data_IF_556206996329
#
_entry.id   IF_556206996329
#
_cell.length_a   1.000
_cell.length_b   1.000
_cell.length_c   1.000
_cell.angle_alpha   90.00
_cell.angle_beta   90.00
_cell.angle_gamma   90.00
#
_symmetry.space_group_name_H-M   'P 1'
#
loop_
_entity.id
_entity.type
_entity.pdbx_description
1 polymer ?
#
# COMPACT_ATOMS: atom_id res chain seq x y z
N UNK A 1 12.48 56.26 48.76
CA UNK A 1 13.39 55.79 48.06
C UNK A 1 12.09 54.37 47.56
N UNK A 2 11.74 54.46 46.72
CA UNK A 2 10.79 53.63 45.55
C UNK A 2 11.80 52.71 44.94
N UNK A 3 11.46 51.76 44.87
CA UNK A 3 11.74 50.70 44.10
C UNK A 3 10.65 50.69 42.34
N UNK A 4 11.40 51.59 41.57
CA UNK A 4 10.65 51.02 40.48
C UNK A 4 11.35 49.75 39.41
N UNK A 5 11.17 48.68 39.54
CA UNK A 5 11.48 47.69 38.87
C UNK A 5 10.50 45.80 38.55
N UNK A 6 9.98 46.15 39.50
CA UNK A 6 9.03 44.92 39.48
C UNK A 6 8.00 44.46 38.77
N UNK A 7 7.64 45.33 37.61
CA UNK A 7 6.37 45.30 36.90
C UNK A 7 6.79 45.25 35.75
N UNK A 8 8.30 45.83 35.14
CA UNK A 8 8.63 45.33 33.62
C UNK A 8 9.41 43.91 33.84
N UNK A 9 9.46 43.11 34.60
CA UNK A 9 9.93 41.85 34.79
C UNK A 9 8.49 40.97 34.67
N UNK A 10 7.58 41.32 35.17
CA UNK A 10 6.31 40.56 34.88
C UNK A 10 5.84 40.78 33.87
N UNK A 11 5.78 41.60 32.77
CA UNK A 11 5.20 42.07 31.76
C UNK A 11 6.17 41.21 30.92
N UNK A 12 7.47 40.92 30.51
CA UNK A 12 8.63 40.05 29.98
C UNK A 12 8.39 38.52 30.23
N UNK A 13 8.21 38.24 31.39
CA UNK A 13 7.38 36.67 31.62
C UNK A 13 5.94 36.33 30.98
N UNK A 14 5.46 37.21 31.05
CA UNK A 14 3.93 36.71 30.67
C UNK A 14 3.78 36.56 28.88
N UNK A 15 4.90 37.67 28.46
CA UNK A 15 5.56 37.82 26.67
C UNK A 15 5.94 36.29 26.28
N UNK A 16 7.16 36.32 27.03
CA UNK A 16 7.71 34.78 26.88
C UNK A 16 6.74 33.41 26.93
N UNK A 17 6.27 33.32 27.75
CA UNK A 17 4.78 32.17 28.09
C UNK A 17 3.97 32.31 26.89
N UNK A 18 3.37 33.96 26.54
CA UNK A 18 2.54 33.19 25.29
C UNK A 18 3.08 33.35 24.04
N UNK A 19 4.41 33.67 23.87
CA UNK A 19 5.08 33.13 22.61
C UNK A 19 5.64 31.58 22.69
N UNK A 20 6.10 31.04 23.99
CA UNK A 20 5.98 29.68 23.88
C UNK A 20 4.77 29.10 23.63
N UNK A 21 3.13 29.46 24.09
CA UNK A 21 1.90 28.90 23.91
C UNK A 21 1.79 28.89 22.22
N UNK A 22 2.45 29.95 21.61
CA UNK A 22 1.81 29.80 20.12
C UNK A 22 2.98 28.80 19.24
N UNK A 23 3.92 28.65 19.91
CA UNK A 23 4.18 27.20 19.50
C UNK A 23 4.30 25.74 19.72
N UNK A 24 2.92 25.90 19.55
CA UNK A 24 2.50 24.78 19.34
C UNK A 24 2.73 23.97 17.84
N UNK A 25 3.93 22.80 17.88
CA UNK A 25 4.12 22.69 16.87
C UNK A 25 2.41 22.26 15.82
N UNK A 26 2.00 22.60 14.80
CA UNK A 26 0.59 22.07 14.35
C UNK A 26 1.48 20.46 13.98
N UNK A 27 0.79 19.38 14.62
CA UNK A 27 0.75 18.37 14.28
C UNK A 27 0.04 18.24 12.52
N UNK A 28 0.62 18.39 11.41
CA UNK A 28 0.30 18.25 10.53
C UNK A 28 -0.21 16.23 9.91
N UNK A 29 -1.58 16.17 10.09
CA UNK A 29 -1.87 14.92 9.95
C UNK A 29 -1.99 15.05 8.72
N UNK A 30 -1.55 14.40 7.76
CA UNK A 30 -1.98 13.72 6.04
C UNK A 30 -3.22 13.19 6.26
N UNK A 31 -4.15 14.66 5.84
CA UNK A 31 -5.35 14.00 4.80
C UNK A 31 -5.95 13.67 3.69
N UNK A 32 -4.45 13.21 3.10
CA UNK A 32 -4.66 12.90 1.66
C UNK A 32 -3.80 11.35 1.28
N UNK A 33 -4.33 10.63 0.33
CA UNK A 33 -3.60 9.36 0.04
C UNK A 33 -3.60 9.24 -1.28
N UNK A 34 -2.72 9.37 -1.93
CA UNK A 34 -2.22 8.77 -3.33
C UNK A 34 -1.84 7.10 -3.02
N UNK A 35 -2.53 6.41 -4.07
CA UNK A 35 -2.62 4.90 -4.48
C UNK A 35 -1.97 4.68 -5.98
N UNK A 36 -0.75 4.11 -5.94
CA UNK A 36 -0.52 3.42 -7.40
C UNK A 36 -0.01 2.04 -6.60
N UNK A 37 -0.10 1.34 -8.30
CA UNK A 37 -0.10 -0.03 -8.63
C UNK A 37 -0.82 -1.05 -9.12
N UNK A 38 -0.60 -2.21 -9.00
CA UNK A 38 -1.82 -2.84 -9.49
C UNK A 38 -3.49 -3.55 -8.73
N UNK A 39 -3.78 -4.87 -9.55
CA UNK A 39 -4.92 -5.49 -8.84
C UNK A 39 -5.18 -5.30 -7.40
N UNK A 40 -4.25 -5.66 -6.71
CA UNK A 40 -4.51 -5.63 -5.16
C UNK A 40 -5.03 -3.94 -4.73
N UNK A 41 -4.83 -2.97 -5.46
CA UNK A 41 -4.42 -1.15 -5.02
C UNK A 41 -5.51 -0.62 -6.41
N UNK A 42 -6.14 -1.59 -6.82
CA UNK A 42 -7.42 -0.77 -7.80
C UNK A 42 -8.77 -1.04 -7.05
N UNK A 43 -8.73 0.66 -7.12
CA UNK A 43 -10.00 1.20 -6.53
C UNK A 43 -11.16 1.23 -7.48
N UNK A 44 -11.06 0.55 -8.58
CA UNK A 44 -11.90 0.55 -10.02
C UNK A 44 -11.51 1.32 -11.02
N UNK A 45 -10.38 1.55 -11.20
CA UNK A 45 -9.91 2.53 -12.27
C UNK A 45 -10.02 1.64 -13.70
N UNK A 46 -9.79 -0.18 -13.64
CA UNK A 46 -10.24 -0.76 -14.62
C UNK A 46 -11.13 -0.36 -15.51
N UNK A 47 -12.30 -0.53 -14.80
CA UNK A 47 -12.96 -0.37 -15.76
C UNK A 47 -13.82 0.57 -16.47
N UNK A 48 -12.94 1.53 -16.50
CA UNK A 48 -13.17 2.76 -17.31
C UNK A 48 -11.98 2.60 -18.30
N UNK A 49 -11.24 1.85 -18.39
CA UNK A 49 -10.34 1.58 -19.34
C UNK A 49 -11.04 0.77 -21.08
N UNK A 50 -10.29 0.22 -22.00
CA UNK A 50 -10.85 -0.04 -23.83
C UNK A 50 -11.77 -1.22 -23.21
N UNK A 51 -12.97 -1.26 -23.90
CA UNK A 51 -13.76 -2.31 -24.14
C UNK A 51 -13.82 -3.63 -23.75
N UNK A 52 -12.49 -4.01 -24.20
CA UNK A 52 -12.15 -5.28 -24.23
C UNK A 52 -11.51 -6.13 -22.49
N UNK A 53 -11.89 -5.04 -21.51
CA UNK A 53 -11.18 -5.44 -20.21
C UNK A 53 -11.48 -6.24 -19.48
N UNK A 54 -10.93 -6.87 -18.54
CA UNK A 54 -11.73 -7.76 -17.76
C UNK A 54 -11.64 -7.00 -16.23
N UNK A 55 -12.88 -6.64 -15.26
CA UNK A 55 -12.93 -5.56 -14.55
C UNK A 55 -13.65 -6.70 -13.38
N UNK A 56 -13.35 -5.52 -12.09
CA UNK A 56 -14.52 -6.75 -10.93
C UNK A 56 -15.41 -5.64 -10.68
N UNK A 57 -16.07 -5.24 -11.47
CA UNK A 57 -17.52 -4.17 -11.77
C UNK A 57 -18.71 -5.26 -11.32
N UNK A 58 -18.96 -6.77 -11.59
CA UNK A 58 -19.80 -7.57 -11.85
C UNK A 58 -19.42 -8.66 -10.56
N UNK A 59 -20.42 -9.70 -10.33
CA UNK A 59 -20.28 -9.99 -9.11
C UNK A 59 -19.70 -11.39 -8.83
N UNK A 60 -18.65 -12.05 -8.51
CA UNK A 60 -18.81 -11.99 -6.94
C UNK A 60 -17.82 -10.96 -5.86
N UNK A 61 -17.47 -10.05 -6.99
CA UNK A 61 -16.65 -9.09 -6.36
C UNK A 61 -17.42 -8.20 -5.85
N UNK A 62 -17.12 -7.97 -4.65
CA UNK A 62 -17.69 -6.70 -3.32
C UNK A 62 -18.59 -7.88 -2.90
N UNK A 63 -19.04 -8.95 -2.96
CA UNK A 63 -20.34 -9.53 -2.20
C UNK A 63 -20.13 -9.35 -0.94
N UNK A 64 -19.23 -9.35 -0.06
CA UNK A 64 -19.11 -8.82 1.07
C UNK A 64 -19.98 -7.64 1.82
N UNK A 65 -19.67 -6.69 0.82
CA UNK A 65 -20.29 -4.97 0.85
C UNK A 65 -21.43 -5.58 0.36
N UNK A 66 -22.39 -6.08 -0.47
CA UNK A 66 -23.50 -6.02 -1.08
C UNK A 66 -23.61 -5.88 -2.41
N UNK A 67 -22.15 -5.30 -3.00
CA UNK A 67 -22.23 -4.40 -4.50
C UNK A 67 -21.46 -5.04 -5.21
N UNK A 68 -20.76 -5.29 -6.26
CA UNK A 68 -19.54 -4.93 -7.02
C UNK A 68 -19.33 -3.56 -7.17
N UNK A 69 -18.05 -3.39 -6.44
CA UNK A 69 -17.14 -1.92 -6.30
C UNK A 69 -16.05 -1.88 -7.06
N UNK A 70 -15.80 -2.33 -8.14
CA UNK A 70 -14.19 -2.21 -9.20
C UNK A 70 -13.00 -2.89 -8.66
N UNK A 71 -12.99 -3.11 -7.13
CA UNK A 71 -12.00 -3.81 -6.21
C UNK A 71 -11.80 -5.54 -6.67
N UNK A 72 -10.84 -6.11 -6.35
CA UNK A 72 -10.26 -7.23 -6.65
C UNK A 72 -10.02 -7.96 -5.62
N UNK A 73 -11.64 -8.21 -4.74
CA UNK A 73 -11.71 -8.76 -3.39
C UNK A 73 -13.50 -8.71 -3.37
N UNK A 74 -13.50 -9.58 -2.64
CA UNK A 74 -14.92 -9.43 -1.98
C UNK A 74 -15.35 -8.93 -0.73
N UNK A 75 -14.49 -7.53 -0.96
CA UNK A 75 -15.19 -6.04 -0.66
C UNK A 75 -14.30 -5.54 -0.51
N UNK A 76 -13.31 -4.59 0.56
CA UNK A 76 -12.65 -3.46 1.03
C UNK A 76 -11.17 -4.03 0.21
N UNK A 77 -10.27 -3.21 0.31
CA UNK A 77 -8.99 -3.75 -0.33
C UNK A 77 -8.38 -3.01 0.90
N UNK A 78 -6.69 -3.14 1.00
CA UNK A 78 -6.12 -2.19 1.75
C UNK A 78 -5.98 -0.64 1.63
N UNK A 79 -5.88 -0.11 0.78
CA UNK A 79 -6.38 1.43 0.83
C UNK A 79 -7.50 1.96 1.24
N UNK A 80 -8.71 1.05 1.23
CA UNK A 80 -9.91 1.40 1.57
C UNK A 80 -9.83 1.76 3.29
N UNK A 81 -9.16 0.49 4.07
CA UNK A 81 -8.84 0.43 5.49
C UNK A 81 -8.11 1.48 5.86
N UNK A 82 -7.05 2.00 4.93
CA UNK A 82 -6.03 2.84 5.64
C UNK A 82 -7.13 4.24 5.38
N UNK A 83 -7.79 4.35 4.34
CA UNK A 83 -8.20 5.75 4.48
C UNK A 83 -9.09 5.81 4.99
N UNK A 84 -9.91 4.75 6.08
CA UNK A 84 -10.82 4.62 7.08
C UNK A 84 -9.74 5.11 8.62
N UNK A 85 -8.81 4.52 8.67
CA UNK A 85 -7.60 4.55 9.79
C UNK A 85 -6.90 6.03 9.66
N UNK A 86 -7.22 6.67 8.61
CA UNK A 86 -6.38 8.07 8.16
C UNK A 86 -7.92 9.30 8.77
N UNK A 87 -9.34 8.59 8.63
CA UNK A 87 -10.73 9.05 8.95
C UNK A 87 -10.70 10.53 7.74
N UNK A 88 -10.35 9.71 6.35
CA UNK A 88 -10.62 10.41 5.17
C UNK A 88 -11.67 9.43 4.63
N UNK A 89 -12.28 9.69 3.67
CA UNK A 89 -13.34 9.05 2.57
C UNK A 89 -12.49 8.29 1.47
N UNK A 90 -13.33 6.70 1.81
CA UNK A 90 -12.60 6.24 0.50
C UNK A 90 -12.10 6.61 -0.46
N UNK A 91 -10.99 6.25 -1.21
CA UNK A 91 -9.89 6.57 -2.22
C UNK A 91 -10.67 6.33 -3.61
N UNK A 92 -11.12 7.21 -4.28
CA UNK A 92 -11.96 7.39 -5.85
C UNK A 92 -11.04 7.36 -6.69
N UNK A 93 -11.52 6.19 -7.84
CA UNK A 93 -10.77 6.04 -9.02
C UNK A 93 -10.33 7.22 -9.62
N UNK A 94 -8.96 7.31 -10.03
CA UNK A 94 -9.12 8.72 -10.89
C UNK A 94 -9.21 9.05 -12.57
N UNK A 95 -9.80 7.77 -12.45
CA UNK A 95 -10.16 7.51 -14.02
C UNK A 95 -11.27 7.95 -14.51
N UNK A 96 -12.42 7.92 -13.01
CA UNK A 96 -13.98 8.64 -13.22
C UNK A 96 -14.14 9.81 -12.86
N UNK A 97 -14.36 10.88 -13.41
CA UNK A 97 -13.55 12.29 -13.70
C UNK A 97 -14.75 13.02 -13.03
N UNK A 98 -15.93 12.58 -12.51
CA UNK A 98 -17.19 12.46 -11.71
C UNK A 98 -16.86 12.94 -10.21
N UNK A 99 -15.84 11.79 -9.80
CA UNK A 99 -15.30 11.77 -8.18
C UNK A 99 -14.75 12.84 -7.70
N UNK A 100 -15.17 13.16 -6.09
CA UNK A 100 -14.34 14.54 -5.69
C UNK A 100 -12.79 13.70 -5.06
N UNK A 101 -11.54 14.52 -5.24
CA UNK A 101 -10.58 14.11 -4.72
C UNK A 101 -9.59 14.76 -4.23
N UNK A 102 -10.59 15.57 -3.06
CA UNK A 102 -10.15 16.40 -2.04
C UNK A 102 -9.32 15.91 -1.17
N UNK A 103 -9.39 14.69 -0.83
CA UNK A 103 -8.36 13.75 0.06
C UNK A 103 -7.67 12.78 -0.77
N UNK A 104 -7.27 13.01 -2.43
CA UNK A 104 -6.24 12.12 -2.61
C UNK A 104 -6.63 11.20 -3.77
N UNK A 105 -6.39 10.70 -4.63
CA UNK A 105 -7.17 9.66 -5.77
C UNK A 105 -6.18 8.48 -6.31
N UNK A 106 -6.66 7.03 -6.45
CA UNK A 106 -6.20 6.18 -6.44
C UNK A 106 -6.09 6.08 -8.39
N UNK A 107 -4.85 6.03 -8.42
CA UNK A 107 -4.26 5.39 -9.73
C UNK A 107 -3.77 4.40 -10.17
N UNK A 108 -3.67 3.36 -9.04
CA UNK A 108 -3.69 2.07 -9.02
C UNK A 108 -4.72 0.77 -10.22
N UNK A 109 -4.24 0.27 -11.05
CA UNK A 109 -4.80 -0.27 -12.13
C UNK A 109 -4.83 -1.98 -12.62
N UNK A 110 -5.32 -2.82 -12.05
CA UNK A 110 -5.28 -4.25 -12.47
C UNK A 110 -4.90 -4.67 -13.30
N UNK A 111 -3.51 -5.79 -12.87
CA UNK A 111 -2.65 -5.89 -14.14
C UNK A 111 -1.68 -4.91 -14.41
N UNK A 112 -1.31 -4.04 -13.53
CA UNK A 112 -0.27 -3.03 -13.77
C UNK A 112 1.11 -3.93 -13.58
N UNK A 113 1.57 -3.23 -14.88
CA UNK A 113 3.05 -3.92 -14.82
C UNK A 113 4.04 -2.94 -14.53
N UNK A 114 5.33 -3.09 -14.17
CA UNK A 114 6.14 -1.56 -14.28
C UNK A 114 7.07 -1.46 -15.51
N UNK A 115 7.08 -2.57 -16.25
CA UNK A 115 8.10 -2.34 -17.57
C UNK A 115 6.71 -2.19 -19.00
N UNK A 116 5.78 -2.82 -18.78
CA UNK A 116 4.89 -3.22 -20.27
C UNK A 116 3.23 -2.78 -19.93
N UNK A 117 3.20 -1.90 -20.73
CA UNK A 117 1.55 -1.92 -21.12
C UNK A 117 1.10 -2.49 -21.71
N UNK A 118 -0.21 -3.06 -21.98
CA UNK A 118 -1.23 -2.73 -22.94
C UNK A 118 -2.29 -1.63 -23.22
N UNK A 119 -3.08 -1.91 -24.01
CA UNK A 119 -4.28 -0.99 -24.02
C UNK A 119 -5.70 -1.41 -22.64
N UNK A 120 -5.28 -2.69 -21.63
CA UNK A 120 -6.56 -3.27 -21.66
C UNK A 120 -5.55 -2.38 -19.64
N UNK A 121 -4.60 -1.93 -19.63
CA UNK A 121 -4.07 -1.51 -18.04
C UNK A 121 -3.15 -0.57 -18.51
N UNK A 122 -2.71 0.34 -17.38
CA UNK A 122 -1.72 1.06 -17.04
C UNK A 122 0.14 0.81 -16.35
N UNK A 123 1.12 1.23 -16.77
CA UNK A 123 2.01 0.62 -16.80
C UNK A 123 2.34 1.74 -15.20
N UNK A 124 2.87 1.29 -14.27
CA UNK A 124 3.49 2.51 -12.87
C UNK A 124 3.90 3.81 -13.48
N UNK A 125 4.83 3.79 -14.73
CA UNK A 125 5.16 5.05 -15.19
C UNK A 125 4.03 5.96 -15.71
N UNK A 126 2.62 5.33 -16.42
CA UNK A 126 1.57 6.23 -16.76
C UNK A 126 0.92 6.65 -15.59
N UNK A 127 1.15 5.75 -14.26
CA UNK A 127 0.16 6.22 -13.53
C UNK A 127 0.22 7.22 -12.92
N UNK A 128 2.24 7.73 -12.80
CA UNK A 128 2.85 9.09 -12.29
C UNK A 128 2.32 9.89 -13.45
N UNK A 129 2.83 9.95 -14.68
CA UNK A 129 2.06 10.58 -15.61
C UNK A 129 0.85 11.18 -15.48
N UNK A 130 0.10 10.64 -15.02
CA UNK A 130 -1.33 10.36 -14.80
C UNK A 130 -1.50 11.54 -13.32
N UNK A 131 -0.86 11.42 -12.51
CA UNK A 131 -0.88 12.05 -10.75
C UNK A 131 0.04 13.20 -11.35
N UNK A 132 0.95 13.23 -12.05
CA UNK A 132 1.83 14.72 -12.42
C UNK A 132 0.54 15.53 -13.26
N UNK A 133 0.17 15.26 -14.59
CA UNK A 133 -0.98 16.22 -14.91
C UNK A 133 -2.19 16.57 -13.93
N UNK A 134 -2.54 16.02 -12.85
CA UNK A 134 -3.76 16.07 -12.19
C UNK A 134 -3.29 17.11 -10.82
N UNK A 135 -2.07 17.06 -10.66
CA UNK A 135 -1.60 17.52 -9.50
C UNK A 135 -1.99 18.76 -8.98
N UNK A 136 -2.64 19.94 -9.93
CA UNK A 136 -3.13 21.02 -10.13
C UNK A 136 -4.55 20.76 -9.46
N UNK A 137 -5.50 19.61 -8.97
CA UNK A 137 -6.15 19.31 -8.08
C UNK A 137 -5.71 19.68 -6.52
N UNK A 138 -4.36 19.43 -5.96
CA UNK A 138 -4.15 19.64 -4.55
C UNK A 138 -3.11 20.75 -4.37
N UNK A 139 -3.40 21.26 -3.42
CA UNK A 139 -2.04 22.49 -2.76
C UNK A 139 -0.95 21.47 -2.83
N UNK A 140 -0.09 22.74 -2.85
CA UNK A 140 1.30 21.95 -2.53
C UNK A 140 1.24 21.15 -1.34
N UNK A 141 0.92 22.27 -0.28
CA UNK A 141 1.01 21.59 1.29
C UNK A 141 0.33 20.02 1.12
N UNK A 142 -1.12 20.04 0.56
CA UNK A 142 -1.47 18.29 0.38
C UNK A 142 -0.62 17.38 0.14
N UNK A 143 -0.21 17.96 -1.04
CA UNK A 143 0.99 17.32 -2.02
C UNK A 143 2.30 16.50 -1.27
N UNK A 144 3.22 17.79 -0.26
CA UNK A 144 4.15 17.61 0.78
C UNK A 144 3.77 16.89 1.81
N UNK A 145 2.36 16.72 2.55
CA UNK A 145 2.08 16.07 3.69
C UNK A 145 1.49 14.78 3.24
N UNK A 146 0.44 14.50 2.03
CA UNK A 146 -0.12 13.45 2.02
C UNK A 146 1.03 11.53 1.98
N UNK A 147 0.37 10.54 1.75
CA UNK A 147 0.84 9.39 1.83
C UNK A 147 0.56 8.67 0.36
N UNK A 148 2.26 8.37 -0.21
CA UNK A 148 1.92 7.68 -1.30
C UNK A 148 2.23 6.17 -1.05
N UNK A 149 0.82 5.56 -1.51
CA UNK A 149 1.12 4.39 -0.96
C UNK A 149 1.12 3.18 -2.54
N UNK A 150 2.29 2.35 -2.83
CA UNK A 150 2.32 1.57 -3.78
C UNK A 150 2.39 -0.03 -3.38
N UNK A 151 2.05 -0.70 -4.37
CA UNK A 151 2.02 -2.01 -4.77
C UNK A 151 2.03 -2.47 -6.09
N UNK A 152 3.63 -3.01 -6.70
CA UNK A 152 3.51 -2.94 -8.00
C UNK A 152 4.40 -4.28 -8.25
N UNK A 153 4.69 -4.77 -9.36
CA UNK A 153 5.65 -5.72 -9.86
C UNK A 153 5.46 -6.81 -10.00
N UNK A 154 4.22 -7.53 -9.55
CA UNK A 154 3.75 -8.93 -9.35
C UNK A 154 3.63 -9.65 -10.98
N UNK A 155 3.03 -8.52 -11.24
CA UNK A 155 2.53 -9.17 -12.89
C UNK A 155 3.77 -9.16 -13.69
N UNK A 156 4.70 -7.86 -13.63
CA UNK A 156 6.31 -8.21 -14.19
C UNK A 156 6.94 -9.90 -14.34
N UNK A 157 6.79 -10.04 -13.02
CA UNK A 157 7.33 -11.43 -12.60
C UNK A 157 6.75 -12.99 -12.83
N UNK A 158 5.37 -12.39 -12.77
CA UNK A 158 4.35 -13.66 -13.08
C UNK A 158 4.59 -14.10 -14.32
N UNK A 159 5.07 -13.01 -15.59
CA UNK A 159 5.08 -12.70 -17.07
C UNK A 159 5.97 -13.39 -17.32
N UNK A 160 7.14 -12.80 -16.88
CA UNK A 160 8.52 -13.34 -17.23
C UNK A 160 8.81 -14.66 -17.07
N UNK A 161 8.33 -15.44 -15.83
CA UNK A 161 8.79 -16.48 -15.34
C UNK A 161 8.40 -17.36 -16.31
N UNK A 162 6.59 -17.03 -16.91
CA UNK A 162 5.94 -17.76 -17.81
C UNK A 162 6.83 -18.22 -19.02
N UNK A 163 6.94 -16.96 -19.15
CA UNK A 163 7.71 -17.00 -20.36
C UNK A 163 9.45 -17.11 -20.41
N UNK A 164 10.04 -17.33 -19.39
CA UNK A 164 11.42 -17.72 -19.14
C UNK A 164 11.24 -18.68 -18.15
N UNK A 165 11.06 -20.34 -18.89
CA UNK A 165 11.16 -20.75 -17.26
C UNK A 165 12.12 -21.20 -16.89
N UNK A 166 13.40 -21.21 -17.27
CA UNK A 166 14.92 -21.74 -16.44
C UNK A 166 15.65 -20.43 -16.80
N UNK A 167 15.41 -19.10 -16.91
CA UNK A 167 16.58 -17.85 -16.38
C UNK A 167 17.52 -18.43 -15.79
N UNK A 168 18.88 -17.91 -16.13
CA UNK A 168 19.74 -18.02 -15.77
C UNK A 168 20.52 -16.54 -14.11
N UNK A 169 21.19 -17.13 -13.37
CA UNK A 169 20.71 -15.91 -12.15
C UNK A 169 21.11 -14.53 -12.97
N UNK A 170 22.30 -14.22 -13.46
CA UNK A 170 22.02 -13.36 -14.39
C UNK A 170 21.00 -12.92 -14.94
N UNK A 171 20.36 -12.91 -15.85
CA UNK A 171 19.27 -13.35 -16.36
C UNK A 171 17.94 -12.27 -15.65
N UNK A 172 17.76 -13.36 -14.14
CA UNK A 172 16.99 -12.81 -13.14
C UNK A 172 17.27 -11.13 -13.12
N UNK A 173 18.58 -11.31 -12.25
CA UNK A 173 19.16 -9.91 -11.89
C UNK A 173 18.74 -8.67 -12.63
N UNK A 174 19.10 -8.78 -14.45
CA UNK A 174 18.99 -7.98 -14.94
C UNK A 174 17.52 -7.47 -15.41
N UNK A 175 16.72 -8.26 -15.06
CA UNK A 175 15.26 -8.26 -14.91
C UNK A 175 14.65 -7.46 -14.00
N UNK A 176 15.23 -7.66 -12.80
CA UNK A 176 14.86 -7.40 -11.53
C UNK A 176 15.31 -5.85 -11.38
N UNK A 177 16.33 -5.32 -12.13
CA UNK A 177 17.10 -4.18 -12.13
C UNK A 177 16.50 -3.40 -12.82
N UNK A 178 15.89 -3.47 -14.40
CA UNK A 178 15.15 -3.22 -14.87
C UNK A 178 13.85 -2.52 -14.05
N UNK A 179 13.29 -3.46 -13.45
CA UNK A 179 11.83 -2.99 -12.73
C UNK A 179 12.09 -2.20 -11.70
N UNK A 180 13.15 -2.31 -11.27
CA UNK A 180 14.05 -1.64 -9.78
C UNK A 180 14.20 -0.12 -10.29
N UNK A 181 15.39 0.20 -11.33
CA UNK A 181 15.38 1.14 -12.04
C UNK A 181 14.17 2.09 -12.28
N UNK A 182 13.13 1.32 -12.90
CA UNK A 182 11.67 1.76 -13.35
C UNK A 182 10.89 2.15 -11.97
N UNK A 183 11.33 1.79 -11.09
CA UNK A 183 10.42 2.21 -9.53
C UNK A 183 11.20 3.25 -9.13
N UNK A 184 12.15 3.59 -9.48
CA UNK A 184 13.43 4.38 -8.79
C UNK A 184 13.16 6.00 -9.54
N UNK A 185 12.22 5.78 -10.75
CA UNK A 185 11.91 6.83 -11.65
C UNK A 185 11.43 7.38 -11.06
N UNK A 186 9.76 6.13 -10.82
CA UNK A 186 8.38 6.94 -10.68
C UNK A 186 8.69 7.37 -9.11
N UNK A 187 9.29 6.92 -8.21
CA UNK A 187 9.58 7.93 -6.79
C UNK A 187 10.03 8.90 -6.83
N UNK A 188 11.05 9.07 -7.50
CA UNK A 188 11.77 10.29 -8.30
C UNK A 188 10.88 11.41 -8.94
N UNK A 189 9.86 11.00 -9.50
CA UNK A 189 9.65 11.69 -10.53
C UNK A 189 8.33 12.28 -9.25
N UNK A 190 7.58 11.57 -8.61
CA UNK A 190 6.46 11.63 -7.32
C UNK A 190 7.10 12.69 -6.18
N UNK A 191 8.51 12.47 -6.21
CA UNK A 191 8.96 13.60 -5.47
C UNK A 191 9.44 14.94 -5.78
N UNK A 192 9.57 14.95 -6.94
CA UNK A 192 9.74 16.17 -7.83
C UNK A 192 8.89 16.95 -7.84
N UNK A 193 7.25 15.82 -7.57
CA UNK A 193 5.90 16.62 -7.59
C UNK A 193 5.52 17.05 -6.32
N UNK A 194 6.47 17.32 -5.14
CA UNK A 194 6.36 17.48 -3.40
C UNK A 194 5.58 16.18 -2.82
N UNK A 195 5.84 15.26 -3.13
CA UNK A 195 5.81 13.74 -2.15
C UNK A 195 6.64 13.46 -1.39
N UNK A 196 6.64 13.49 -0.06
CA UNK A 196 7.63 13.34 1.07
C UNK A 196 7.37 12.03 1.57
N UNK A 197 6.34 11.35 2.05
CA UNK A 197 5.73 10.16 2.87
C UNK A 197 5.43 9.19 1.70
N UNK A 198 6.07 8.28 1.72
CA UNK A 198 6.27 6.87 1.22
C UNK A 198 5.54 5.29 1.80
N UNK A 199 4.89 4.92 0.96
CA UNK A 199 4.52 3.38 1.70
C UNK A 199 4.31 2.74 0.78
N UNK A 200 5.33 1.20 0.93
CA UNK A 200 5.69 0.30 0.06
C UNK A 200 5.00 -1.15 0.58
N UNK A 201 4.77 -1.82 -0.05
CA UNK A 201 4.06 -2.84 0.53
C UNK A 201 5.11 -3.95 -0.71
N UNK A 202 5.90 -4.86 -0.03
CA UNK A 202 6.63 -5.79 -0.87
C UNK A 202 5.91 -6.65 -1.37
N UNK A 203 6.28 -7.36 -2.53
CA UNK A 203 5.35 -8.67 -3.49
C UNK A 203 5.61 -9.54 -2.24
N UNK A 204 4.06 -10.48 -2.28
CA UNK A 204 3.87 -11.64 -1.78
C UNK A 204 4.70 -12.62 -2.79
N UNK A 205 5.00 -14.14 -1.58
CA UNK A 205 5.49 -15.29 -2.08
C UNK A 205 4.70 -15.96 -3.62
N UNK A 206 5.03 -14.89 -4.99
CA UNK A 206 4.05 -15.50 -6.03
C UNK A 206 4.36 -16.73 -6.75
N UNK A 207 5.08 -17.84 -6.24
CA UNK A 207 5.03 -19.01 -6.13
C UNK A 207 3.67 -19.82 -5.45
N UNK A 208 3.46 -19.29 -4.61
CA UNK A 208 2.43 -19.69 -3.38
C UNK A 208 0.81 -19.68 -3.91
N UNK A 209 0.95 -18.28 -4.70
CA UNK A 209 -0.46 -17.42 -5.30
C UNK A 209 -1.45 -19.12 -5.62
N UNK A 210 -2.65 -19.05 -5.19
CA UNK A 210 -3.71 -20.35 -5.74
C UNK A 210 -3.42 -20.70 -7.00
N UNK A 211 -3.26 -19.47 -8.45
CA UNK A 211 -3.68 -19.53 -9.99
C UNK A 211 -2.21 -20.00 -9.72
N UNK A 212 -1.57 -19.86 -9.21
CA UNK A 212 0.45 -20.48 -9.66
C UNK A 212 0.74 -22.01 -9.36
N UNK A 213 -0.14 -22.35 -8.26
CA UNK A 213 0.16 -23.60 -7.72
C UNK A 213 -0.95 -24.61 -8.44
N UNK A 214 -1.97 -23.46 -8.93
CA UNK A 214 -3.13 -24.46 -9.90
C UNK A 214 -2.39 -24.82 -11.22
N UNK A 215 -1.94 -24.20 -11.84
CA UNK A 215 -0.79 -23.62 -12.75
C UNK A 215 -0.13 -24.98 -12.99
N UNK A 216 0.54 -25.13 -11.93
CA UNK A 216 1.92 -25.90 -12.03
C UNK A 216 1.34 -27.45 -11.36
N UNK A 217 0.14 -27.65 -11.03
CA UNK A 217 -0.70 -28.89 -10.39
C UNK A 217 -0.11 -29.05 -9.22
N UNK A 218 0.78 -28.48 -8.66
CA UNK A 218 0.94 -28.62 -7.07
C UNK A 218 0.38 -27.83 -5.84
N UNK A 219 -0.54 -28.88 -4.98
CA UNK A 219 -1.38 -28.26 -4.17
C UNK A 219 -0.50 -28.03 -2.83
N UNK A 220 1.01 -28.41 -2.63
CA UNK A 220 1.56 -28.64 -1.53
C UNK A 220 2.71 -27.60 -1.32
N UNK A 221 3.12 -27.43 -2.67
CA UNK A 221 4.72 -26.61 -2.89
C UNK A 221 4.39 -25.11 -4.18
N UNK A 222 5.06 -24.49 -3.04
CA UNK A 222 4.54 -23.16 -4.31
C UNK A 222 6.16 -23.05 -4.92
N UNK A 223 5.39 -22.39 -6.40
CA UNK A 223 6.54 -22.53 -7.75
C UNK A 223 7.91 -21.63 -7.28
N UNK A 224 9.31 -22.39 -7.19
CA UNK A 224 10.42 -21.64 -6.86
C UNK A 224 10.66 -20.44 -7.38
N UNK A 225 11.08 -20.33 -8.84
CA UNK A 225 11.35 -19.32 -9.30
C UNK A 225 10.20 -17.93 -9.44
N UNK A 226 8.95 -17.74 -9.45
CA UNK A 226 8.31 -16.75 -9.32
C UNK A 226 8.56 -16.00 -7.99
N UNK A 227 8.70 -16.86 -7.04
CA UNK A 227 8.60 -16.47 -5.56
C UNK A 227 10.30 -15.78 -5.05
N UNK A 228 11.55 -16.65 -6.05
CA UNK A 228 12.53 -16.52 -6.06
C UNK A 228 12.75 -14.80 -6.10
N UNK A 229 12.10 -14.36 -7.33
CA UNK A 229 12.30 -12.86 -8.01
C UNK A 229 11.27 -12.31 -7.40
N UNK A 230 10.13 -12.23 -6.58
CA UNK A 230 9.81 -12.14 -6.04
C UNK A 230 10.77 -11.62 -4.48
N UNK A 231 11.17 -12.25 -3.72
CA UNK A 231 12.21 -12.10 -3.09
C UNK A 231 13.34 -11.50 -3.25
N UNK A 232 13.97 -11.43 -4.41
CA UNK A 232 15.30 -10.27 -4.86
C UNK A 232 14.59 -9.15 -5.69
N UNK A 233 13.72 -8.99 -5.75
CA UNK A 233 12.14 -7.50 -6.20
C UNK A 233 12.45 -7.10 -4.57
N UNK A 234 12.43 -7.66 -3.70
CA UNK A 234 11.43 -7.00 -2.21
C UNK A 234 12.92 -6.51 -1.84
N UNK A 235 14.07 -6.98 -1.99
CA UNK A 235 15.58 -6.82 -1.17
C UNK A 235 15.92 -5.81 -1.90
N UNK A 236 15.74 -5.49 -3.15
CA UNK A 236 16.52 -4.62 -4.09
C UNK A 236 15.64 -3.50 -4.07
N UNK A 237 14.41 -3.41 -3.48
CA UNK A 237 13.32 -2.48 -3.49
C UNK A 237 13.63 -1.74 -1.89
N UNK A 238 13.72 -2.59 -0.78
CA UNK A 238 14.18 -1.88 0.37
C UNK A 238 15.38 -1.64 0.21
N UNK A 239 16.64 -1.94 -0.25
CA UNK A 239 17.70 -0.96 -0.34
C UNK A 239 17.38 0.05 -1.36
N UNK A 240 16.93 0.33 -2.52
CA UNK A 240 16.15 1.25 -3.17
C UNK A 240 15.57 2.30 -2.29
N UNK A 241 14.95 2.23 -1.25
CA UNK A 241 14.46 2.78 -0.10
C UNK A 241 15.23 3.74 1.00
N UNK A 242 16.34 2.75 1.03
CA UNK A 242 17.06 3.12 2.16
C UNK A 242 18.51 4.00 1.67
N UNK A 243 18.57 3.67 0.30
CA UNK A 243 19.48 4.61 -0.86
C UNK A 243 18.73 6.07 -0.84
N UNK A 244 17.75 5.66 -1.07
CA UNK A 244 16.61 7.21 -1.47
C UNK A 244 16.37 8.09 0.02
N UNK A 245 16.56 7.52 1.22
CA UNK A 245 16.58 7.85 2.06
C UNK A 245 17.67 8.76 2.56
N UNK A 246 18.85 8.65 2.08
CA UNK A 246 20.01 9.13 2.07
C UNK A 246 20.29 10.14 0.61
N UNK A 247 19.73 9.95 -0.49
CA UNK A 247 19.50 10.47 -1.40
C UNK A 247 18.69 11.73 -1.35
N UNK A 248 17.46 12.13 -0.93
CA UNK A 248 16.36 12.90 -1.50
C UNK A 248 16.22 13.64 -0.25
N UNK A 249 15.88 15.16 0.43
CA UNK A 249 15.44 15.35 1.42
C UNK A 249 14.00 15.12 1.69
N UNK A 250 14.21 15.04 2.86
CA UNK A 250 12.12 14.83 3.49
C UNK A 250 12.16 13.82 2.41
N UNK A 251 12.72 12.79 2.34
CA UNK A 251 12.52 11.10 2.12
C UNK A 251 12.08 10.53 3.55
N UNK A 252 11.00 10.08 3.56
CA UNK A 252 10.11 9.35 4.98
C UNK A 252 9.71 8.03 4.31
N UNK A 253 9.75 6.71 4.74
CA UNK A 253 9.02 5.36 4.03
C UNK A 253 8.74 4.76 5.35
N UNK A 254 7.86 3.59 4.83
CA UNK A 254 7.47 2.68 5.37
C UNK A 254 7.46 1.79 4.09
N UNK A 255 8.50 0.70 4.79
CA UNK A 255 8.44 -0.48 3.72
C UNK A 255 7.09 -2.02 4.61
N UNK A 256 6.04 -2.41 4.55
CA UNK A 256 5.74 -3.82 4.59
C UNK A 256 6.19 -4.97 4.06
N UNK A 257 6.68 -5.69 4.44
CA UNK A 257 6.86 -7.28 4.75
C UNK A 257 5.55 -7.91 4.08
N UNK A 258 5.11 -8.12 2.91
CA UNK A 258 3.53 -8.78 2.59
C UNK A 258 3.96 -9.98 1.90
N UNK A 259 5.66 -10.43 1.94
CA UNK A 259 6.34 -11.59 1.46
C UNK A 259 5.66 -12.66 2.47
N UNK A 260 6.67 -11.88 3.53
CA UNK A 260 6.42 -13.36 5.10
C UNK A 260 5.12 -13.12 5.98
N UNK A 261 4.01 -12.03 5.45
CA UNK A 261 2.88 -12.02 6.19
C UNK A 261 1.94 -13.03 5.06
N UNK A 262 2.13 -12.67 4.38
CA UNK A 262 1.18 -14.08 3.70
C UNK A 262 1.76 -15.26 3.58
N UNK A 263 3.20 -15.44 3.34
CA UNK A 263 3.34 -17.25 3.66
C UNK A 263 3.00 -17.41 5.13
N UNK A 264 3.11 -16.55 6.33
CA UNK A 264 2.54 -16.82 7.47
C UNK A 264 0.91 -16.96 7.60
N UNK A 265 0.10 -16.66 6.93
CA UNK A 265 -1.31 -16.64 6.97
C UNK A 265 -1.42 -18.00 5.66
N UNK A 266 -0.85 -18.42 4.66
CA UNK A 266 -0.55 -19.36 3.88
C UNK A 266 -0.26 -20.35 4.83
N UNK A 267 0.86 -21.05 4.95
CA UNK A 267 1.28 -21.91 6.38
C UNK A 267 0.07 -22.37 7.54
N UNK A 268 -0.02 -20.97 8.20
CA UNK A 268 -1.00 -21.47 9.75
C UNK A 268 -2.09 -20.30 9.74
N UNK A 269 -3.43 -20.93 8.55
CA UNK A 269 -4.44 -19.91 8.28
C UNK A 269 -4.99 -19.35 9.49
N UNK A 270 -5.07 -20.57 10.75
CA UNK A 270 -6.06 -20.68 11.75
C UNK A 270 -5.42 -19.84 12.94
N UNK A 271 -4.10 -19.69 12.90
CA UNK A 271 -3.13 -18.64 14.16
C UNK A 271 -4.18 -17.09 13.69
N UNK A 272 -4.35 -16.98 12.14
CA UNK A 272 -4.85 -15.33 11.69
C UNK A 272 -6.40 -16.03 11.28
N UNK A 273 -7.04 -16.57 12.20
CA UNK A 273 -8.80 -16.80 11.79
C UNK A 273 -9.08 -17.47 10.81
N UNK A 274 -8.31 -17.57 9.72
CA UNK A 274 -8.70 -18.42 8.45
C UNK A 274 -8.77 -20.09 8.58
N UNK A 275 -9.91 -20.71 7.81
CA UNK A 275 -9.64 -22.15 7.85
C UNK A 275 -8.84 -22.29 6.39
N UNK A 276 -8.34 -21.65 5.29
CA UNK A 276 -7.80 -21.99 4.56
C UNK A 276 -6.81 -20.66 4.02
N UNK A 277 -5.51 -21.09 3.55
CA UNK A 277 -4.36 -20.19 3.16
C UNK A 277 -4.05 -20.50 1.48
N UNK A 278 -4.46 -21.71 1.20
CA UNK A 278 -3.68 -22.10 0.05
C UNK A 278 -4.66 -22.28 -1.17
N UNK A 279 -6.16 -22.06 -0.56
CA UNK A 279 -7.06 -22.19 -1.72
C UNK A 279 -7.81 -20.83 -1.74
N UNK A 280 -8.50 -20.47 -3.04
CA UNK A 280 -9.20 -19.34 -3.12
C UNK A 280 -10.48 -19.69 -2.91
N UNK A 281 -11.18 -18.52 -2.68
CA UNK A 281 -12.68 -18.33 -2.10
C UNK A 281 -13.55 -18.52 -3.17
N UNK A 282 -13.15 -18.12 -4.76
CA UNK A 282 -13.74 -18.04 -5.59
C UNK A 282 -12.80 -18.43 -6.76
N UNK A 283 -13.31 -19.36 -7.36
CA UNK A 283 -13.11 -20.13 -8.68
C UNK A 283 -13.27 -21.90 -9.42
N UNK A 284 -12.40 -21.95 -10.21
CA UNK A 284 -12.64 -23.63 -10.11
C UNK A 284 -11.23 -24.18 -10.31
N UNK A 285 -11.03 -25.89 -9.88
CA UNK A 285 -9.98 -26.56 -10.15
C UNK A 285 -9.92 -27.14 -8.48
N UNK A 286 -8.81 -27.16 -8.20
CA UNK A 286 -8.73 -28.09 -6.93
C UNK A 286 -7.99 -26.91 -5.79
N UNK A 287 -7.87 -25.89 -6.13
CA UNK A 287 -7.44 -24.65 -5.39
C UNK A 287 -8.47 -23.50 -5.59
N UNK A 288 -9.39 -23.46 -6.57
CA UNK A 288 -9.83 -22.61 -6.89
C UNK A 288 -9.61 -21.72 -8.06
N UNK A 289 -8.24 -21.96 -7.95
CA UNK A 289 -7.37 -20.59 -8.46
C UNK A 289 -7.59 -20.20 -9.68
N UNK A 290 -8.82 -20.48 -10.48
CA UNK A 290 -9.09 -19.75 -12.12
C UNK A 290 -10.07 -19.50 -12.39
N UNK A 291 -10.67 -18.55 -12.73
CA UNK A 291 -11.86 -18.21 -13.43
C UNK A 291 -13.14 -17.81 -12.45
N UNK A 292 -12.94 -16.86 -11.35
CA UNK A 292 -13.77 -16.56 -10.54
C UNK A 292 -15.21 -15.88 -11.50
N UNK A 293 -16.59 -16.29 -10.65
CA UNK A 293 -17.55 -16.00 -11.70
C UNK A 293 -18.69 -16.67 -10.07
N UNK A 294 -19.66 -15.68 -10.55
CA UNK A 294 -21.15 -15.76 -9.52
C UNK A 294 -21.52 -17.12 -9.19
N UNK A 295 -20.88 -17.74 -9.73
CA UNK A 295 -21.56 -19.40 -9.63
C UNK A 295 -20.44 -20.56 -8.98
N UNK A 296 -19.28 -19.74 -8.65
CA UNK A 296 -18.58 -20.72 -7.87
C UNK A 296 -17.42 -20.08 -6.96
N UNK A 297 -18.28 -19.40 -5.85
CA UNK A 297 -18.12 -18.40 -4.92
C UNK A 297 -18.20 -19.32 -3.36
N UNK A 298 -16.84 -19.51 -2.48
CA UNK A 298 -17.45 -20.14 -1.49
C UNK A 298 -18.19 -19.76 -0.38
N UNK A 299 -18.64 -20.49 0.71
CA UNK A 299 -20.12 -19.90 1.36
C UNK A 299 -19.66 -18.68 2.68
N UNK A 300 -18.87 -18.17 2.62
CA UNK A 300 -17.95 -17.21 3.73
C UNK A 300 -16.74 -16.98 3.05
N UNK A 301 -16.46 -15.93 2.50
CA UNK A 301 -15.08 -15.27 2.09
C UNK A 301 -14.06 -15.48 3.50
N UNK A 302 -14.82 -15.05 4.54
CA UNK A 302 -13.84 -14.80 5.88
C UNK A 302 -12.75 -16.38 6.25
N UNK A 303 -13.00 -17.29 5.85
CA UNK A 303 -12.64 -18.44 5.93
C UNK A 303 -11.27 -18.49 5.41
N UNK A 304 -11.17 -17.80 4.34
CA UNK A 304 -9.71 -17.73 3.29
C UNK A 304 -9.41 -16.33 3.22
N UNK A 305 -8.01 -16.68 2.92
CA UNK A 305 -6.96 -15.81 2.83
C UNK A 305 -6.47 -15.14 1.46
N UNK A 306 -7.08 -16.04 0.27
CA UNK A 306 -7.28 -15.69 -1.19
C UNK A 306 -9.02 -15.46 -1.47
N UNK A 307 -9.51 -14.38 -1.78
CA UNK A 307 -10.49 -14.43 -2.47
C UNK A 307 -10.40 -15.28 -4.38
N UNK A 308 -9.53 -14.61 -5.14
CA UNK A 308 -9.49 -15.13 -6.11
C UNK A 308 -8.25 -15.86 -5.95
N UNK A 309 -7.85 -16.48 -7.83
CA UNK A 309 -6.36 -17.15 -7.88
C UNK A 309 -5.24 -16.17 -7.84
N UNK A 310 -5.52 -14.78 -7.22
CA UNK A 310 -4.15 -13.70 -6.79
C UNK A 310 -4.22 -12.70 -5.82
N UNK A 311 -5.84 -12.64 -5.71
CA UNK A 311 -6.26 -11.07 -4.79
C UNK A 311 -6.91 -11.71 -3.00
N UNK A 312 -6.35 -10.85 -2.28
CA UNK A 312 -6.70 -11.11 -0.76
C UNK A 312 -8.28 -11.17 -0.71
N UNK A 313 -8.70 -11.97 0.00
CA UNK A 313 -10.07 -11.59 1.18
C UNK A 313 -10.34 -9.89 1.21
N UNK A 314 -11.51 -9.57 1.68
CA UNK A 314 -11.87 -8.27 2.70
C UNK A 314 -10.82 -8.16 4.19
N UNK A 315 -11.04 -9.86 4.86
CA UNK A 315 -11.09 -9.91 5.94
C UNK A 315 -9.13 -9.87 5.80
N UNK A 316 -8.88 -10.63 4.85
CA UNK A 316 -7.22 -10.54 5.11
C UNK A 316 -6.25 -9.18 4.30
N UNK A 317 -7.07 -8.35 3.95
CA UNK A 317 -7.00 -6.90 3.33
C UNK A 317 -7.00 -6.47 5.12
N UNK A 318 -7.85 -6.28 5.51
CA UNK A 318 -7.70 -5.41 6.63
C UNK A 318 -7.11 -5.67 7.78
N UNK A 319 -6.95 -7.26 8.46
CA UNK A 319 -5.35 -8.17 8.83
C UNK A 319 -3.75 -6.97 8.73
N UNK A 320 -3.83 -7.11 6.90
CA UNK A 320 -2.52 -6.38 6.41
C UNK A 320 -2.87 -4.70 6.34
N UNK A 321 -3.95 -4.24 6.48
CA UNK A 321 -3.77 -3.00 6.87
C UNK A 321 -3.56 -2.69 7.95
N UNK A 322 -3.78 -3.35 9.23
CA UNK A 322 -3.82 -3.23 10.41
C UNK A 322 -2.59 -3.55 10.75
N UNK A 323 -1.51 -4.37 10.12
CA UNK A 323 -0.05 -4.62 10.46
C UNK A 323 0.70 -3.04 9.65
N UNK A 324 0.24 -2.71 8.72
CA UNK A 324 1.06 -1.47 7.86
C UNK A 324 0.73 -0.34 8.60
N UNK A 325 -0.74 -0.09 9.13
CA UNK A 325 -0.95 1.40 10.07
C UNK A 325 -0.40 1.16 11.27
N UNK A 326 -0.15 0.25 12.29
CA UNK A 326 0.99 0.16 13.50
C UNK A 326 0.95 -1.45 14.35
N UNK A 327 0.57 -2.09 14.06
CA UNK A 327 0.48 -3.35 14.63
C UNK A 327 1.82 -3.92 15.02
N UNK A 328 2.86 -4.03 14.07
CA UNK A 328 4.18 -5.00 14.40
C UNK A 328 5.58 -4.59 13.21
N UNK A 329 6.22 -3.83 14.45
CA UNK A 329 7.51 -3.32 13.82
C UNK A 329 8.56 -4.56 13.47
N UNK A 330 7.87 -5.92 13.45
CA UNK A 330 8.78 -7.23 13.08
C UNK A 330 8.53 -7.45 11.29
N UNK A 331 7.35 -6.73 10.92
CA UNK A 331 7.14 -6.38 9.05
C UNK A 331 6.56 -5.60 8.84
N UNK A 332 6.43 -4.40 9.70
CA UNK A 332 6.54 -2.96 8.83
C UNK A 332 8.02 -2.01 9.51
N UNK A 333 8.87 -1.65 8.90
CA UNK A 333 9.60 -0.63 9.20
C UNK A 333 10.35 0.69 8.10
N UNK A 334 11.08 1.51 8.11
CA UNK A 334 11.31 1.92 9.47
C UNK A 334 10.83 2.78 10.35
N UNK A 335 9.66 3.36 9.67
CA UNK A 335 7.85 3.50 10.00
C UNK A 335 6.62 2.88 9.96
N UNK A 336 6.03 3.13 10.48
CA UNK A 336 4.80 2.47 10.22
C UNK A 336 3.82 3.54 9.28
N UNK A 337 2.38 3.28 8.54
CA UNK A 337 2.09 4.53 8.23
C UNK A 337 1.45 5.41 9.22
N UNK A 338 0.93 4.91 10.59
CA UNK A 338 0.39 6.09 11.38
C UNK A 338 1.46 7.05 11.73
N UNK A 339 2.97 6.42 12.04
CA UNK A 339 3.62 7.75 12.23
C UNK A 339 4.12 8.39 10.58
N UNK A 340 4.01 7.80 9.80
CA UNK A 340 4.30 8.55 8.54
C UNK A 340 3.09 9.46 8.40
N UNK A 341 1.68 9.29 8.91
CA UNK A 341 0.27 10.54 8.96
C UNK A 341 1.23 11.66 9.17
N UNK A 342 1.93 11.74 10.55
CA UNK A 342 1.94 13.21 11.16
C UNK A 342 3.87 13.28 11.40
N UNK A 343 4.77 12.72 10.64
CA UNK A 343 5.74 12.48 10.41
C UNK A 343 6.22 14.00 9.75
N UNK A 344 7.04 15.38 11.13
CA UNK A 344 6.74 16.28 10.87
C UNK A 344 8.06 16.62 9.59
N UNK A 345 7.68 17.27 8.07
CA UNK A 345 8.37 17.44 7.12
C UNK A 345 9.57 18.52 7.56
N UNK A 346 9.79 19.32 8.50
CA UNK A 346 10.95 19.72 8.75
C UNK A 346 11.72 19.22 9.81
N UNK A 347 13.27 19.11 9.37
CA UNK A 347 14.28 18.51 9.96
C UNK A 347 14.77 19.01 11.52
N UNK A 348 14.55 20.60 11.47
CA UNK A 348 15.02 21.03 12.52
C UNK A 348 14.68 20.59 13.95
N UNK A 349 13.41 19.83 14.13
CA UNK A 349 12.85 19.30 15.09
C UNK A 349 12.71 17.46 15.60
N UNK A 350 13.82 17.10 15.07
CA UNK A 350 13.59 15.73 15.69
C UNK A 350 13.72 15.06 16.48
N UNK A 351 14.39 15.50 17.71
CA UNK A 351 14.44 14.87 19.08
C UNK A 351 13.22 15.20 20.73
N UNK A 352 12.18 16.31 20.06
CA UNK A 352 11.20 16.34 20.87
C UNK A 352 9.47 16.05 20.59
N UNK A 353 10.04 15.46 19.13
CA UNK A 353 8.48 15.51 18.24
C UNK A 353 8.24 13.73 18.14
N UNK A 354 9.39 12.92 18.43
CA UNK A 354 9.29 11.34 18.36
C UNK A 354 8.30 10.97 19.75
N UNK A 355 8.46 11.48 20.83
CA UNK A 355 7.55 11.05 22.07
C UNK A 355 6.15 11.39 21.94
N UNK A 356 5.80 12.57 21.30
CA UNK A 356 3.96 12.81 20.63
C UNK A 356 4.02 11.75 19.56
N UNK A 357 4.65 11.15 18.70
CA UNK A 357 4.13 10.48 18.09
C UNK A 357 3.78 9.37 18.29
N UNK A 358 4.63 8.82 19.32
CA UNK A 358 4.45 7.81 20.20
C UNK A 358 3.71 7.71 20.81
N UNK A 359 3.14 9.11 21.59
CA UNK A 359 1.57 8.35 21.97
C UNK A 359 0.41 9.03 21.46
N UNK A 360 0.00 9.56 19.99
CA UNK A 360 -0.90 9.27 19.29
C UNK A 360 -0.83 7.62 18.50
N UNK A 361 0.23 7.23 18.31
CA UNK A 361 -0.02 6.26 17.53
C UNK A 361 0.39 4.95 18.73
N UNK A 362 0.66 5.31 20.03
CA UNK A 362 0.72 4.20 20.56
C UNK A 362 -0.37 4.07 21.30
N UNK A 363 -1.32 4.91 21.56
CA UNK A 363 -2.62 4.51 22.16
C UNK A 363 -3.40 3.48 21.28
N UNK A 364 -3.16 3.64 20.20
CA UNK A 364 -4.12 2.69 19.37
C UNK A 364 -3.79 1.24 19.36
N UNK A 365 -2.25 0.91 19.63
CA UNK A 365 -1.77 -0.08 20.01
C UNK A 365 -2.50 -1.16 21.43
N UNK A 366 -2.57 -0.46 21.96
CA UNK A 366 -3.71 -0.81 23.24
C UNK A 366 -4.87 -1.51 22.86
N UNK A 367 -5.70 -1.16 21.70
CA UNK A 367 -6.99 -1.31 21.32
C UNK A 367 -7.15 -2.44 20.69
N UNK A 368 -6.25 -2.53 19.62
CA UNK A 368 -5.76 -3.89 18.63
C UNK A 368 -5.62 -5.18 19.00
N UNK A 369 -4.72 -5.11 20.17
CA UNK A 369 -4.47 -6.28 20.70
C UNK A 369 -5.69 -7.31 21.39
N UNK A 370 -6.85 -6.51 21.05
CA UNK A 370 -7.69 -7.39 21.52
C UNK A 370 -8.94 -8.27 20.03
N UNK A 371 -7.48 -7.94 18.92
CA UNK A 371 -8.60 -8.22 17.34
C UNK A 371 -7.42 -8.88 16.83
N UNK A 372 -6.57 -9.85 17.26
CA UNK A 372 -5.40 -10.57 16.36
C UNK A 372 -5.62 -12.13 17.40
#
# INVERSE_FOLDING_TARGET
MAYPNSRLFSLSCLLFLTLSLLHHPTVSFAQTLFVFGDGNYDAGNKQFLSENRVAADFPPYGITVGEATGRWSDGHIVPDYLAGFMRIPKISPILNSSEDFSHGASFAVADATVLASSLETMTLTQQVVKFTRSKNKWTDEALSEAIYLTYIGSDDYLNYTKNNPNPSDDQKQDFVDQVITSIEAAIKAVHEAGGRKFAFQSLAPLGCLPVVRQEKGNEKECAKLPSEMAALHNKNLLNLMEKLAGDLESFHYSFYDFYSSIQNRALEPRTYTFVTGTAACCGTGFLNGTGCAANNVCPDPRDYVFFDGKHLTQEANFQVAHLMWNADPLVTGPNNLCELLVFPLDTAASRTKENKIQIICGQVRKAGSFMI
#
